data_IF_759791534712
#
_entry.id   IF_759791534712
#
_cell.length_a   1.000
_cell.length_b   1.000
_cell.length_c   1.000
_cell.angle_alpha   90.00
_cell.angle_beta   90.00
_cell.angle_gamma   90.00
#
_symmetry.space_group_name_H-M   'P 1'
#
loop_
_entity.id
_entity.type
_entity.pdbx_description
1 polymer ?
#
# COMPACT_ATOMS: atom_id res chain seq x y z
N UNK A 1 -1.16 -16.98 -15.78
CA UNK A 1 -1.40 -15.84 -16.28
C UNK A 1 -0.14 -15.19 -16.14
N UNK A 2 0.32 -14.66 -17.11
CA UNK A 2 1.91 -14.01 -17.36
C UNK A 2 1.05 -12.38 -17.35
N UNK A 3 1.76 -11.37 -16.51
CA UNK A 3 2.08 -10.74 -16.00
C UNK A 3 0.28 -9.35 -15.80
N UNK A 4 0.01 -10.38 -14.51
CA UNK A 4 -1.18 -9.85 -13.92
C UNK A 4 -1.03 -8.04 -13.57
N UNK A 5 -2.13 -7.71 -13.10
CA UNK A 5 -1.96 -5.71 -13.34
C UNK A 5 -2.69 -5.69 -12.08
N UNK A 6 -2.04 -5.13 -11.16
CA UNK A 6 -3.17 -4.30 -10.20
C UNK A 6 -2.57 -3.11 -9.71
N UNK A 7 -3.31 -2.40 -9.09
CA UNK A 7 -3.02 -1.35 -8.14
C UNK A 7 -2.29 -1.69 -6.67
N UNK A 8 -1.39 -0.59 -6.34
CA UNK A 8 -0.77 -0.89 -5.21
C UNK A 8 -1.62 -0.93 -4.02
N UNK A 9 -2.49 0.22 -4.11
CA UNK A 9 -3.55 0.27 -3.29
C UNK A 9 -4.57 1.06 -3.38
N UNK A 10 -4.47 2.26 -3.43
CA UNK A 10 -5.33 3.91 -3.07
C UNK A 10 -5.72 3.95 -4.77
N UNK A 11 -6.30 4.39 -4.82
CA UNK A 11 -7.18 5.01 -6.54
C UNK A 11 -7.91 6.59 -5.88
N UNK A 12 -7.69 7.60 -6.95
CA UNK A 12 -8.17 9.01 -6.86
C UNK A 12 -9.49 9.21 -6.35
N UNK A 13 -9.71 9.53 -5.22
CA UNK A 13 -10.65 9.58 -4.32
C UNK A 13 -11.63 10.83 -5.00
N UNK A 14 -12.95 10.51 -5.31
CA UNK A 14 -13.63 11.88 -5.77
C UNK A 14 -13.75 13.20 -5.31
N UNK A 15 -14.22 14.38 -5.54
CA UNK A 15 -13.75 15.71 -4.82
C UNK A 15 -14.66 15.92 -4.68
N UNK A 16 -15.80 15.43 -4.60
CA UNK A 16 -17.46 15.51 -3.77
C UNK A 16 -17.38 15.10 -2.71
N UNK A 17 -16.24 13.60 -2.25
CA UNK A 17 -16.07 13.03 -1.43
C UNK A 17 -15.34 13.41 -0.09
N UNK A 18 -13.65 14.02 -0.75
CA UNK A 18 -12.86 14.37 0.38
C UNK A 18 -12.27 15.68 -0.15
N UNK A 19 -11.89 16.57 0.29
CA UNK A 19 -11.03 17.33 0.21
C UNK A 19 -9.60 17.28 -0.13
N UNK A 20 -9.38 16.99 -1.77
CA UNK A 20 -7.99 16.77 -1.98
C UNK A 20 -7.47 17.78 -2.39
N UNK A 21 -7.72 19.21 -1.94
CA UNK A 21 -6.26 20.37 -2.36
C UNK A 21 -5.78 19.91 -0.88
N UNK A 22 -6.49 19.92 0.37
CA UNK A 22 -6.50 20.35 1.40
C UNK A 22 -5.42 19.07 1.64
N UNK A 23 -5.94 17.77 1.38
CA UNK A 23 -5.16 15.98 1.66
C UNK A 23 -3.84 16.32 0.57
N UNK A 24 -3.72 16.91 -0.06
CA UNK A 24 -2.51 17.05 -1.17
C UNK A 24 -1.71 17.68 -0.27
N UNK A 25 -2.10 19.73 0.06
CA UNK A 25 -0.94 20.14 0.94
C UNK A 25 -0.19 19.61 2.19
N UNK A 26 -0.66 18.67 2.58
CA UNK A 26 -0.02 18.05 3.96
C UNK A 26 0.26 16.64 3.23
N UNK A 27 1.46 16.40 4.57
CA UNK A 27 1.38 14.91 4.65
C UNK A 27 0.38 14.00 5.02
N UNK A 28 0.37 12.58 4.06
CA UNK A 28 -0.75 11.60 4.67
C UNK A 28 -1.25 11.73 6.31
N UNK A 29 -1.99 11.78 6.25
CA UNK A 29 -2.47 11.77 7.89
C UNK A 29 -2.06 10.55 8.62
N UNK A 30 -1.94 10.67 10.03
CA UNK A 30 -1.76 9.42 10.71
C UNK A 30 -2.51 9.02 11.69
N UNK A 31 -3.01 10.31 12.28
CA UNK A 31 -4.37 10.34 12.96
C UNK A 31 -5.66 10.75 12.25
N UNK A 32 -7.09 10.96 12.58
CA UNK A 32 -8.28 10.35 11.74
C UNK A 32 -8.68 12.26 11.95
N UNK A 33 -8.18 12.24 10.12
CA UNK A 33 -8.47 13.57 9.70
C UNK A 33 -9.78 13.81 9.20
N UNK A 34 -10.98 13.98 9.92
CA UNK A 34 -12.24 13.48 9.73
C UNK A 34 -12.83 14.65 9.24
N UNK A 35 -12.12 16.06 9.14
CA UNK A 35 -12.25 17.51 8.48
C UNK A 35 -11.81 17.47 7.03
N UNK A 36 -11.25 16.43 6.62
CA UNK A 36 -11.07 16.19 4.84
C UNK A 36 -12.16 15.61 4.37
N UNK A 37 -13.31 14.92 5.11
CA UNK A 37 -14.19 14.46 4.55
C UNK A 37 -15.19 15.76 4.03
N UNK A 38 -15.85 15.85 3.09
CA UNK A 38 -17.11 16.90 1.99
C UNK A 38 -18.08 16.46 2.44
N UNK A 39 -18.63 15.16 2.94
CA UNK A 39 -19.75 14.69 3.30
C UNK A 39 -20.20 14.54 4.65
N UNK A 40 -21.17 14.77 5.17
CA UNK A 40 -21.95 15.41 6.25
C UNK A 40 -21.89 13.77 6.96
N UNK A 41 -21.06 13.54 8.58
CA UNK A 41 -21.20 12.16 9.04
C UNK A 41 -22.52 11.27 9.08
N UNK A 42 -23.66 11.31 8.45
CA UNK A 42 -25.28 11.09 8.37
C UNK A 42 -24.89 10.05 7.19
N UNK A 43 -24.15 10.90 5.66
CA UNK A 43 -24.15 10.06 4.66
C UNK A 43 -22.63 9.71 4.40
N UNK A 44 -21.67 10.02 5.32
CA UNK A 44 -20.43 9.24 4.89
C UNK A 44 -20.26 8.37 4.50
N UNK A 45 -20.63 7.02 5.52
CA UNK A 45 -20.62 5.74 4.88
C UNK A 45 -21.09 5.09 3.78
N UNK A 46 -22.44 5.85 3.62
CA UNK A 46 -23.09 6.20 1.76
C UNK A 46 -22.13 6.33 0.47
N UNK A 47 -21.74 7.51 0.82
CA UNK A 47 -20.66 8.13 -0.15
C UNK A 47 -19.84 7.25 -0.30
N UNK A 48 -18.97 6.71 0.55
CA UNK A 48 -17.88 5.87 0.64
C UNK A 48 -17.75 4.32 -0.43
N UNK A 49 -19.22 4.05 0.38
CA UNK A 49 -19.40 2.84 -1.00
C UNK A 49 -19.73 2.94 -2.02
N UNK A 50 -20.10 4.11 -2.59
CA UNK A 50 -20.39 4.71 -3.78
C UNK A 50 -19.02 5.13 -4.65
N UNK A 51 -18.23 5.67 -3.61
CA UNK A 51 -17.28 5.98 -4.37
C UNK A 51 -16.25 4.66 -4.28
N UNK A 52 -16.26 3.77 -3.57
CA UNK A 52 -15.66 2.66 -3.52
C UNK A 52 -16.19 1.77 -5.06
N UNK A 53 -17.65 1.47 -5.45
CA UNK A 53 -18.05 1.16 -6.70
C UNK A 53 -18.00 2.11 -7.71
N UNK A 54 -17.19 3.33 -8.00
CA UNK A 54 -16.30 3.73 -8.96
C UNK A 54 -15.69 3.67 -8.91
N UNK A 55 -14.59 3.63 -7.89
CA UNK A 55 -12.82 2.93 -7.62
C UNK A 55 -12.98 1.22 -8.49
N UNK A 56 -13.82 0.39 -8.17
CA UNK A 56 -13.95 -1.01 -8.88
C UNK A 56 -13.89 -0.63 -10.32
N UNK A 57 -15.50 0.09 -10.43
CA UNK A 57 -15.91 0.37 -11.86
C UNK A 57 -14.31 0.64 -12.76
N UNK A 58 -13.69 2.02 -12.16
CA UNK A 58 -12.80 2.63 -13.20
C UNK A 58 -11.42 1.70 -13.29
N UNK A 59 -11.07 1.04 -12.17
CA UNK A 59 -10.03 -0.34 -12.51
C UNK A 59 -10.61 -1.25 -12.92
N UNK A 60 -11.79 -1.87 -13.34
CA UNK A 60 -12.42 -2.83 -14.28
C UNK A 60 -12.25 -2.50 -15.99
N UNK A 61 -12.78 -1.10 -15.48
CA UNK A 61 -12.64 -0.95 -17.08
C UNK A 61 -11.86 -0.29 -17.90
N UNK A 62 -10.01 0.07 -16.96
CA UNK A 62 -8.93 -0.06 -17.60
C UNK A 62 -8.32 -1.23 -17.19
N UNK A 63 -9.27 -2.10 -17.39
CA UNK A 63 -8.58 -3.80 -17.49
C UNK A 63 -7.81 -4.38 -16.39
N UNK A 64 -8.16 -4.00 -15.64
CA UNK A 64 -6.88 -4.57 -13.89
C UNK A 64 -7.49 -6.47 -13.92
N UNK A 65 -6.57 -6.81 -13.52
CA UNK A 65 -6.95 -8.39 -13.10
C UNK A 65 -7.14 -8.89 -12.20
N UNK A 66 -6.46 -7.71 -11.00
CA UNK A 66 -6.40 -7.44 -9.48
C UNK A 66 -6.95 -6.43 -9.16
N UNK A 67 -8.13 -6.32 -8.40
CA UNK A 67 -8.43 -4.84 -8.03
C UNK A 67 -8.49 -4.97 -6.63
N UNK A 68 -8.93 -3.61 -6.24
CA UNK A 68 -8.84 -3.11 -4.69
C UNK A 68 -9.71 -2.44 -4.50
N UNK A 69 -10.35 -2.08 -3.08
CA UNK A 69 -11.26 -0.86 -2.70
C UNK A 69 -10.87 0.09 -3.07
N UNK A 70 -9.86 0.71 -3.73
CA UNK A 70 -9.28 1.96 -3.62
C UNK A 70 -8.58 2.83 -2.71
N UNK A 71 -9.15 2.28 -1.39
CA UNK A 71 -8.96 2.72 -0.12
C UNK A 71 -9.71 3.97 -0.08
N UNK A 72 -11.02 3.95 -0.28
CA UNK A 72 -11.89 5.24 -0.28
C UNK A 72 -12.68 5.28 1.29
N UNK A 73 -12.75 4.58 1.66
CA UNK A 73 -13.22 4.77 2.90
C UNK A 73 -11.87 5.35 3.96
N UNK A 74 -10.85 6.07 3.75
CA UNK A 74 -9.19 5.96 4.09
C UNK A 74 -9.02 7.61 4.05
N UNK A 75 -8.68 8.18 5.28
CA UNK A 75 -8.37 9.76 4.76
C UNK A 75 -6.56 9.06 4.13
N UNK A 76 -5.82 8.01 4.84
CA UNK A 76 -4.86 7.60 4.49
C UNK A 76 -4.45 5.97 4.65
N UNK A 77 -3.69 5.32 4.30
CA UNK A 77 -3.64 4.50 4.26
C UNK A 77 -3.37 3.21 5.68
N UNK A 78 -2.48 4.55 6.77
CA UNK A 78 -2.76 3.74 7.74
C UNK A 78 -3.40 4.62 9.35
N UNK A 79 -3.96 5.80 8.96
CA UNK A 79 -4.22 6.19 10.26
C UNK A 79 -5.32 5.28 10.52
N UNK A 80 -6.46 4.94 9.59
CA UNK A 80 -8.02 4.01 9.97
C UNK A 80 -7.60 2.84 10.95
N UNK A 81 -6.31 2.15 10.66
CA UNK A 81 -6.13 1.22 11.30
C UNK A 81 -5.35 1.45 12.58
N UNK A 82 -4.46 2.13 12.56
CA UNK A 82 -3.66 2.39 13.91
C UNK A 82 -4.48 3.06 15.13
N UNK A 83 -5.63 3.78 14.45
CA UNK A 83 -6.06 4.65 15.64
C UNK A 83 -7.86 3.80 15.59
N UNK A 84 -7.78 2.61 15.50
CA UNK A 84 -9.34 1.37 15.76
C UNK A 84 -8.20 0.92 16.67
N UNK A 85 -7.18 0.30 17.36
CA UNK A 85 -7.04 -0.11 17.94
C UNK A 85 -6.61 0.04 19.58
N UNK A 86 -6.88 -1.04 20.63
CA UNK A 86 -6.55 -0.15 22.21
C UNK A 86 -5.03 -0.21 22.41
N UNK A 87 -4.84 0.70 23.24
CA UNK A 87 -3.87 0.96 23.94
C UNK A 87 -2.95 2.74 23.15
N UNK A 88 -4.49 2.81 22.16
CA UNK A 88 -4.20 4.47 21.35
C UNK A 88 -4.67 5.22 22.00
N UNK A 89 -4.18 6.57 22.57
CA UNK A 89 -4.68 7.81 22.76
C UNK A 89 -5.01 8.05 21.88
N UNK A 90 -6.67 8.53 21.53
CA UNK A 90 -7.26 8.83 20.05
C UNK A 90 -7.20 10.78 20.30
N UNK A 91 -7.78 10.82 21.29
CA UNK A 91 -8.09 12.17 22.23
C UNK A 91 -6.68 13.42 22.44
N UNK A 92 -5.52 12.80 22.53
CA UNK A 92 -4.41 13.43 22.90
C UNK A 92 -3.45 12.60 22.05
N UNK A 93 -3.33 13.11 20.97
CA UNK A 93 -2.24 12.68 19.50
C UNK A 93 -0.87 13.27 20.03
N UNK A 94 0.01 12.28 19.65
CA UNK A 94 1.51 12.00 19.83
C UNK A 94 2.15 13.14 18.67
N UNK A 95 3.59 13.32 19.20
CA UNK A 95 4.26 13.52 18.05
C UNK A 95 5.15 12.65 17.34
N UNK A 96 5.87 12.43 16.02
CA UNK A 96 6.51 11.92 15.66
C UNK A 96 7.60 12.84 14.44
N UNK A 97 8.62 12.41 14.08
CA UNK A 97 9.30 13.14 12.78
C UNK A 97 8.63 12.15 12.15
N UNK A 98 8.26 13.09 10.78
CA UNK A 98 8.28 12.33 9.21
C UNK A 98 9.24 11.57 8.87
N UNK A 99 9.54 11.78 7.56
CA UNK A 99 11.02 10.89 6.72
C UNK A 99 11.60 12.33 6.26
N UNK A 100 10.72 13.27 6.44
CA UNK A 100 11.94 15.12 6.00
C UNK A 100 12.49 14.97 7.73
N UNK A 101 12.06 14.87 8.44
CA UNK A 101 12.48 15.34 9.75
C UNK A 101 11.56 15.92 10.33
N UNK A 102 10.54 16.30 9.73
CA UNK A 102 9.48 17.32 10.44
C UNK A 102 8.31 16.51 11.50
N UNK A 103 7.82 17.37 12.43
CA UNK A 103 6.91 16.94 13.25
C UNK A 103 5.55 16.79 12.71
N UNK A 104 5.13 15.48 13.08
CA UNK A 104 3.81 15.63 12.33
C UNK A 104 2.86 14.37 13.36
N UNK A 105 1.57 15.38 13.72
CA UNK A 105 0.57 14.27 14.58
C UNK A 105 0.43 12.89 14.29
N UNK A 106 0.75 11.59 15.08
CA UNK A 106 0.59 10.58 15.39
C UNK A 106 -0.04 9.89 15.76
N UNK A 107 -0.56 8.62 16.34
CA UNK A 107 -0.79 7.82 17.47
C UNK A 107 -0.01 7.92 18.91
N UNK A 108 -0.60 8.22 19.78
CA UNK A 108 0.21 8.13 20.89
C UNK A 108 -0.22 6.93 21.60
N UNK A 109 0.59 5.97 21.70
CA UNK A 109 0.57 4.87 22.47
C UNK A 109 1.08 4.79 24.28
N UNK A 110 -0.12 4.78 24.80
CA UNK A 110 -0.23 4.58 26.57
C UNK A 110 -0.80 3.18 27.51
N UNK A 111 -0.79 1.96 25.88
CA UNK A 111 -1.11 0.94 26.86
C UNK A 111 -0.78 -0.38 26.07
N UNK A 112 -1.15 -1.32 26.23
CA UNK A 112 -0.66 -2.62 25.45
C UNK A 112 -1.38 -2.50 24.06
N UNK A 113 -1.07 -2.35 22.76
CA UNK A 113 -1.96 -2.75 21.57
C UNK A 113 -2.60 -4.01 21.89
N UNK A 114 -3.85 -3.74 21.04
CA UNK A 114 -4.39 -4.97 20.91
C UNK A 114 -6.02 -4.71 20.04
N UNK A 115 -6.30 -5.30 19.17
CA UNK A 115 -7.22 -5.18 18.13
C UNK A 115 -8.79 -5.85 19.04
N UNK A 116 -9.58 -4.70 18.99
CA UNK A 116 -10.73 -4.60 19.68
C UNK A 116 -11.70 -5.61 19.03
N UNK A 117 -11.77 -5.12 17.48
CA UNK A 117 -12.76 -6.15 16.13
C UNK A 117 -12.15 -5.62 14.79
N UNK A 118 -12.47 -6.49 13.77
CA UNK A 118 -12.25 -6.41 12.75
C UNK A 118 -11.93 -5.13 12.00
N UNK A 119 -11.25 -4.14 11.44
CA UNK A 119 -11.28 -2.90 10.70
C UNK A 119 -11.53 -2.48 9.32
N UNK A 120 -10.58 -3.47 8.60
CA UNK A 120 -11.28 -3.49 7.24
C UNK A 120 -12.33 -4.62 6.46
N UNK A 121 -12.04 -5.58 7.27
CA UNK A 121 -13.34 -7.05 6.92
C UNK A 121 -14.49 -6.02 5.67
N UNK A 122 -15.27 -5.01 6.45
CA UNK A 122 -16.20 -4.78 5.66
C UNK A 122 -15.93 -3.85 4.39
N UNK A 123 -14.89 -3.81 4.56
CA UNK A 123 -14.46 -3.27 2.74
C UNK A 123 -14.39 -4.55 1.92
N UNK A 124 -13.70 -5.49 2.30
CA UNK A 124 -13.31 -6.71 1.71
C UNK A 124 -14.61 -7.40 1.33
N UNK A 125 -15.50 -7.73 2.42
CA UNK A 125 -16.64 -7.86 1.83
C UNK A 125 -17.51 -7.39 0.93
N UNK A 126 -17.39 -5.73 0.88
CA UNK A 126 -18.07 -4.70 0.19
C UNK A 126 -17.40 -4.93 -1.40
N UNK A 127 -16.07 -4.97 -1.51
CA UNK A 127 -15.04 -5.41 -2.56
C UNK A 127 -15.20 -6.86 -3.30
N UNK A 128 -15.58 -7.76 -2.27
CA UNK A 128 -16.12 -8.76 -2.70
C UNK A 128 -17.18 -9.18 -3.58
N UNK A 129 -18.10 -8.38 -2.72
CA UNK A 129 -19.61 -8.26 -3.15
C UNK A 129 -20.06 -7.68 -4.47
N UNK A 130 -18.93 -6.94 -5.02
CA UNK A 130 -19.20 -5.98 -6.39
C UNK A 130 -18.61 -5.92 -7.67
N UNK A 131 -17.03 -7.21 -7.23
CA UNK A 131 -16.06 -7.80 -8.28
C UNK A 131 -16.02 -8.88 -8.12
N UNK A 132 -15.83 -9.50 -9.39
CA UNK A 132 -15.77 -11.13 -9.71
C UNK A 132 -14.20 -11.18 -10.10
N UNK A 133 -13.37 -10.24 -9.97
CA UNK A 133 -11.90 -10.40 -9.93
C UNK A 133 -11.16 -10.89 -8.89
N UNK A 134 -10.11 -10.97 -8.91
CA UNK A 134 -9.14 -11.43 -7.92
C UNK A 134 -8.95 -10.14 -7.28
N UNK A 135 -9.20 -10.09 -5.91
CA UNK A 135 -9.14 -8.74 -4.81
C UNK A 135 -7.77 -8.65 -3.76
N UNK A 136 -7.35 -7.80 -3.80
CA UNK A 136 -6.45 -7.31 -2.97
C UNK A 136 -6.87 -6.03 -2.03
N UNK A 137 -6.32 -6.53 -0.62
CA UNK A 137 -6.79 -5.34 0.20
C UNK A 137 -5.58 -5.22 1.06
N UNK A 138 -5.29 -3.61 1.39
CA UNK A 138 -3.85 -3.24 2.18
C UNK A 138 -4.19 -3.32 3.54
N UNK A 139 -3.18 -3.26 4.06
CA UNK A 139 -3.33 -3.00 5.70
C UNK A 139 -2.03 -2.23 6.24
N UNK A 140 -1.61 -1.58 7.33
CA UNK A 140 -0.16 -0.92 7.79
C UNK A 140 0.27 -1.49 7.83
N UNK A 141 1.57 -2.14 7.69
CA UNK A 141 2.46 -3.12 8.30
C UNK A 141 3.22 -2.82 9.83
N UNK A 142 3.63 -3.31 10.93
CA UNK A 142 3.63 -3.47 11.97
C UNK A 142 5.04 -2.08 12.14
N UNK A 143 5.84 -2.43 11.60
CA UNK A 143 6.93 -1.70 11.60
C UNK A 143 6.70 -0.10 11.21
N UNK A 144 5.90 -0.06 9.89
CA UNK A 144 5.87 1.66 9.66
C UNK A 144 4.83 2.10 10.65
N UNK A 145 3.99 1.64 11.47
CA UNK A 145 2.82 2.00 12.59
C UNK A 145 4.11 2.17 13.81
N UNK A 146 5.08 1.56 14.06
CA UNK A 146 5.61 1.76 15.28
C UNK A 146 6.73 2.72 14.79
N UNK A 147 6.56 3.17 13.89
CA UNK A 147 7.64 4.57 13.44
C UNK A 147 7.00 5.68 13.07
N UNK A 148 5.69 5.38 13.14
CA UNK A 148 4.50 6.25 12.53
C UNK A 148 4.23 7.16 14.39
N UNK A 149 4.33 6.19 15.70
CA UNK A 149 4.05 6.57 16.43
C UNK A 149 4.73 7.04 17.70
N UNK A 150 4.03 7.45 18.72
CA UNK A 150 5.20 8.53 19.58
C UNK A 150 4.60 7.09 20.76
N UNK A 151 5.68 6.47 21.10
CA UNK A 151 5.41 5.08 22.02
C UNK A 151 5.67 5.63 23.81
N UNK A 152 4.68 5.70 24.55
CA UNK A 152 5.04 5.94 25.82
C UNK A 152 4.14 4.74 26.73
N UNK A 153 4.61 3.62 26.25
CA UNK A 153 4.33 2.22 26.95
C UNK A 153 5.37 1.13 26.72
N UNK A 154 5.56 0.80 25.40
CA UNK A 154 6.31 0.08 25.23
C UNK A 154 7.74 0.40 25.87
N UNK A 155 9.08 -0.29 26.50
CA UNK A 155 10.12 -0.54 26.56
C UNK A 155 11.22 0.51 25.41
N UNK A 156 10.69 -0.27 23.93
CA UNK A 156 11.25 -0.01 22.68
C UNK A 156 10.70 -0.11 21.61
N UNK A 157 10.84 0.21 20.71
CA UNK A 157 10.17 0.33 19.47
C UNK A 157 10.00 -0.32 18.56
N UNK A 158 10.71 -1.80 19.18
CA UNK A 158 10.95 -3.26 18.17
C UNK A 158 9.45 -3.82 19.22
N UNK A 159 9.81 -3.45 20.43
CA UNK A 159 8.24 -4.07 21.10
C UNK A 159 7.18 -3.47 20.53
N UNK A 160 7.22 -2.00 20.34
CA UNK A 160 5.80 -1.94 19.79
C UNK A 160 5.65 -2.53 18.75
N UNK A 161 6.51 -2.46 17.62
CA UNK A 161 6.14 -3.41 16.42
C UNK A 161 5.96 -4.42 16.55
N UNK A 162 6.66 -5.17 17.28
CA UNK A 162 5.59 -6.57 17.41
C UNK A 162 4.28 -6.52 18.45
N UNK A 163 3.98 -5.93 19.09
CA UNK A 163 2.71 -5.25 19.47
C UNK A 163 1.69 -5.39 18.34
N UNK A 164 2.27 -4.47 17.74
CA UNK A 164 1.37 -3.60 16.17
C UNK A 164 0.87 -5.02 15.39
N UNK A 165 2.24 -5.90 15.23
CA UNK A 165 2.19 -6.91 14.47
C UNK A 165 1.10 -8.08 15.12
N UNK A 166 1.14 -8.16 16.28
CA UNK A 166 -0.50 -9.26 16.79
C UNK A 166 -1.29 -8.56 15.81
N UNK A 167 -1.85 -7.52 16.05
CA UNK A 167 -2.96 -6.87 16.26
C UNK A 167 -2.74 -7.06 14.44
N UNK A 168 -2.17 -7.06 13.31
CA UNK A 168 -2.04 -7.22 12.01
C UNK A 168 -2.37 -8.74 11.57
N UNK A 169 -1.52 -9.35 12.69
CA UNK A 169 -1.78 -10.81 12.19
C UNK A 169 -3.38 -10.86 12.55
N UNK A 170 -4.40 -10.54 13.37
CA UNK A 170 -5.21 -10.93 13.74
C UNK A 170 -6.13 -10.36 11.79
N UNK A 171 -6.27 -9.60 11.99
CA UNK A 171 -6.43 -8.90 11.15
C UNK A 171 -6.74 -9.28 9.46
N UNK A 172 -5.20 -9.55 9.28
CA UNK A 172 -4.59 -10.33 8.17
C UNK A 172 -5.51 -11.90 7.84
N UNK A 173 -5.82 -12.65 8.76
CA UNK A 173 -6.50 -14.02 9.19
C UNK A 173 -8.27 -13.56 8.87
N UNK A 174 -8.66 -12.18 9.48
CA UNK A 174 -10.16 -11.85 9.29
C UNK A 174 -10.13 -11.70 8.24
N UNK A 175 -9.12 -10.91 7.05
CA UNK A 175 -9.35 -10.11 5.75
C UNK A 175 -9.15 -11.41 4.88
N UNK A 176 -9.27 -12.32 5.50
CA UNK A 176 -8.72 -13.87 4.50
C UNK A 176 -10.21 -14.55 4.37
N UNK A 177 -10.66 -14.97 5.50
CA UNK A 177 -12.09 -14.87 5.91
C UNK A 177 -13.18 -14.30 5.98
N UNK A 178 -12.95 -13.16 5.43
CA UNK A 178 -13.84 -12.16 4.65
C UNK A 178 -13.77 -12.41 3.22
N UNK A 179 -13.12 -13.20 2.63
CA UNK A 179 -13.22 -13.46 0.59
C UNK A 179 -12.19 -12.71 0.37
N UNK A 180 -10.60 -12.50 0.82
CA UNK A 180 -9.52 -11.35 0.33
C UNK A 180 -9.07 -12.80 -0.59
N UNK A 181 -8.45 -12.11 -2.02
CA UNK A 181 -7.58 -13.02 -2.46
C UNK A 181 -6.13 -12.91 -1.95
N UNK A 182 -5.63 -11.56 -1.88
CA UNK A 182 -4.45 -10.85 -1.77
C UNK A 182 -4.31 -10.46 -0.28
N UNK A 183 -3.52 -10.00 0.48
CA UNK A 183 -3.19 -9.33 1.57
C UNK A 183 -1.85 -8.89 1.50
N UNK A 184 -1.97 -7.13 1.54
CA UNK A 184 -0.27 -6.48 1.62
C UNK A 184 -0.55 -5.77 2.46
N UNK A 185 0.75 -6.08 3.11
CA UNK A 185 1.12 -5.10 3.98
C UNK A 185 2.31 -3.78 3.49
N UNK A 186 1.62 -2.54 3.74
CA UNK A 186 2.26 -1.26 3.65
C UNK A 186 3.47 -0.85 4.32
N UNK A 187 4.67 -1.23 4.30
CA UNK A 187 5.78 -0.90 5.00
C UNK A 187 6.78 0.02 4.03
N UNK A 188 6.42 1.19 3.80
CA UNK A 188 7.26 2.34 3.23
C UNK A 188 8.55 2.78 4.04
N UNK A 189 8.18 2.63 5.61
CA UNK A 189 9.47 2.68 6.32
C UNK A 189 10.41 2.12 6.38
N UNK A 190 10.62 0.84 6.08
CA UNK A 190 11.37 -0.05 5.79
C UNK A 190 12.90 0.66 4.95
N UNK A 191 11.93 1.08 3.81
CA UNK A 191 13.30 2.19 3.21
C UNK A 191 13.81 3.10 4.24
N UNK A 192 12.58 3.66 4.40
CA UNK A 192 13.15 5.10 5.15
C UNK A 192 13.82 5.13 6.37
N UNK A 193 14.07 3.90 7.12
CA UNK A 193 14.66 3.68 8.25
C UNK A 193 15.21 2.00 8.21
N UNK A 194 15.92 2.30 6.98
CA UNK A 194 17.11 1.25 6.86
C UNK A 194 17.59 0.16 8.14
N UNK A 195 18.41 0.91 8.63
CA UNK A 195 18.97 0.57 9.99
C UNK A 195 18.20 -0.35 10.98
N UNK A 196 17.37 0.77 11.22
CA UNK A 196 16.11 0.60 12.25
C UNK A 196 15.40 -1.41 11.54
N UNK A 197 14.90 -1.33 10.52
CA UNK A 197 14.83 -2.32 9.80
C UNK A 197 14.87 -3.52 9.71
N UNK A 198 16.83 -3.51 9.68
CA UNK A 198 17.24 -4.38 10.04
C UNK A 198 17.68 -5.05 11.43
N UNK A 199 17.06 -4.21 12.44
CA UNK A 199 17.47 -5.16 13.36
C UNK A 199 16.14 -6.02 14.02
N UNK A 200 14.99 -5.14 13.25
CA UNK A 200 13.51 -5.97 13.79
C UNK A 200 12.36 -5.91 12.31
N UNK A 201 12.67 -5.53 11.15
CA UNK A 201 11.50 -5.00 10.06
C UNK A 201 10.83 -6.70 10.12
N UNK A 202 11.75 -7.37 9.65
CA UNK A 202 11.57 -8.84 8.63
C UNK A 202 10.84 -9.53 9.73
N UNK A 203 11.22 -9.69 11.45
CA UNK A 203 10.66 -9.92 12.84
C UNK A 203 8.91 -9.62 12.73
N UNK A 204 8.98 -8.46 12.66
CA UNK A 204 7.87 -7.92 12.69
C UNK A 204 6.79 -8.50 11.65
N UNK A 205 6.80 -7.95 10.41
CA UNK A 205 6.46 -8.85 9.21
C UNK A 205 6.24 -10.31 9.33
N UNK A 206 7.50 -11.15 9.42
CA UNK A 206 6.84 -12.62 9.86
C UNK A 206 6.53 -12.97 10.82
N UNK A 207 6.19 -11.83 12.44
CA UNK A 207 5.36 -12.20 13.32
C UNK A 207 3.91 -11.94 12.66
N UNK A 208 3.68 -10.40 11.76
CA UNK A 208 2.61 -10.29 11.36
C UNK A 208 1.68 -11.15 10.20
N UNK A 209 2.18 -12.02 9.54
CA UNK A 209 2.05 -13.09 8.78
C UNK A 209 2.00 -14.69 9.56
N UNK A 210 2.30 -14.73 10.60
CA UNK A 210 2.53 -16.14 11.03
C UNK A 210 0.87 -16.88 11.49
N UNK A 211 1.35 -17.69 11.03
CA UNK A 211 0.09 -18.84 10.60
C UNK A 211 -0.92 -18.80 9.32
N UNK A 212 -0.62 -17.59 8.29
CA UNK A 212 -0.84 -17.10 7.27
C UNK A 212 -0.77 -18.21 6.43
N UNK A 213 -1.77 -18.69 5.41
CA UNK A 213 -1.92 -19.55 4.45
C UNK A 213 -2.45 -19.09 2.91
N UNK A 214 -2.62 -17.87 2.85
CA UNK A 214 -3.45 -17.32 2.11
C UNK A 214 -2.07 -16.28 1.43
N UNK A 215 -2.58 -16.39 0.00
CA UNK A 215 -1.09 -14.77 -0.64
C UNK A 215 -1.13 -14.07 -0.02
N UNK A 216 0.51 -13.08 0.51
CA UNK A 216 0.81 -12.26 1.09
C UNK A 216 1.45 -11.30 0.12
N UNK A 217 1.42 -9.97 -0.03
CA UNK A 217 2.42 -8.61 -0.27
C UNK A 217 2.70 -8.05 0.56
N UNK A 218 4.12 -7.53 0.56
CA UNK A 218 4.91 -6.53 1.27
C UNK A 218 5.44 -5.20 0.67
N UNK A 219 4.81 -4.28 0.50
CA UNK A 219 4.86 -3.24 -0.82
C UNK A 219 5.92 -2.40 0.16
N UNK A 220 7.10 -2.01 -0.70
CA UNK A 220 8.07 -0.65 -0.33
C UNK A 220 7.91 0.62 -1.64
N UNK A 221 8.10 1.79 -0.91
CA UNK A 221 8.35 2.72 -1.90
C UNK A 221 8.99 3.99 -1.10
N UNK A 222 9.27 4.94 -2.42
CA UNK A 222 9.88 5.82 -1.52
C UNK A 222 9.33 6.89 -0.86
N UNK A 223 7.78 6.70 -1.15
CA UNK A 223 7.14 7.68 -0.53
C UNK A 223 5.71 7.96 -2.12
N UNK A 224 4.60 8.72 -1.50
CA UNK A 224 4.06 9.43 -2.62
C UNK A 224 4.84 10.80 -3.20
N UNK A 225 4.98 10.69 -4.59
CA UNK A 225 5.69 11.23 -5.53
C UNK A 225 5.50 12.84 -5.22
N UNK A 226 3.98 13.16 -5.32
CA UNK A 226 3.43 14.45 -4.88
C UNK A 226 3.98 15.48 -3.70
N UNK A 227 4.38 14.45 -2.47
CA UNK A 227 5.11 14.91 -0.95
C UNK A 227 6.50 14.65 -0.75
N UNK A 228 6.74 13.67 -1.55
CA UNK A 228 8.20 13.21 -1.22
C UNK A 228 9.21 13.78 -2.79
N UNK A 229 9.85 14.72 -2.89
CA UNK A 229 10.48 15.00 -3.78
C UNK A 229 12.45 14.11 -4.01
N UNK A 230 13.34 14.53 -2.03
CA UNK A 230 14.40 13.59 -2.21
C UNK A 230 14.08 12.71 -1.89
N UNK A 231 14.25 11.30 -3.04
CA UNK A 231 14.07 10.13 -3.13
C UNK A 231 15.56 9.19 -3.47
N UNK A 232 16.07 7.98 -2.79
CA UNK A 232 16.91 7.73 -3.31
C UNK A 232 17.13 7.33 -4.40
N UNK A 233 18.47 6.57 -5.06
CA UNK A 233 18.50 6.09 -6.26
C UNK A 233 17.98 4.52 -6.41
N UNK A 234 17.79 3.87 -5.23
CA UNK A 234 18.01 2.90 -5.03
C UNK A 234 17.47 2.04 -3.83
N UNK A 235 17.51 0.73 -3.52
CA UNK A 235 17.01 0.16 -1.90
C UNK A 235 18.09 -0.63 -1.00
N UNK A 236 18.09 -0.06 -0.27
CA UNK A 236 18.92 -0.66 0.49
C UNK A 236 18.74 -1.72 1.67
N UNK A 237 17.34 -2.40 1.49
CA UNK A 237 16.57 -3.45 2.43
C UNK A 237 16.51 -4.64 1.49
N UNK A 238 16.28 -4.76 0.18
CA UNK A 238 15.57 -5.58 -0.88
C UNK A 238 16.23 -7.22 -0.26
N UNK A 239 17.56 -7.23 0.00
CA UNK A 239 18.48 -8.71 0.53
C UNK A 239 17.42 -9.18 1.59
N UNK A 240 17.46 -8.36 2.60
CA UNK A 240 16.59 -8.83 4.11
C UNK A 240 15.13 -9.13 3.57
N UNK A 241 14.07 -8.83 2.81
CA UNK A 241 13.02 -9.11 1.99
C UNK A 241 12.89 -10.37 1.94
N UNK A 242 14.07 -11.09 1.51
CA UNK A 242 13.99 -12.42 0.56
C UNK A 242 13.53 -13.07 2.02
N UNK A 243 13.96 -12.92 3.30
CA UNK A 243 13.94 -13.39 4.32
C UNK A 243 12.09 -13.22 5.12
N UNK A 244 11.71 -12.24 4.15
CA UNK A 244 10.01 -12.16 4.85
C UNK A 244 9.39 -13.27 4.16
N UNK A 245 8.47 -13.51 5.75
CA UNK A 245 7.84 -14.78 4.74
C UNK A 245 6.52 -14.44 3.95
N UNK A 246 6.48 -13.42 3.49
CA UNK A 246 5.09 -12.67 2.32
C UNK A 246 5.72 -13.45 1.12
N UNK A 247 4.73 -13.75 -0.12
CA UNK A 247 4.60 -14.56 -0.66
C UNK A 247 5.27 -13.11 -2.27
N UNK A 248 4.87 -11.97 -2.01
CA UNK A 248 5.20 -11.00 -2.98
C UNK A 248 5.67 -9.96 -2.85
N UNK A 249 6.47 -9.31 -3.34
CA UNK A 249 7.09 -7.88 -2.72
C UNK A 249 6.65 -6.75 -3.94
N UNK A 250 6.20 -6.25 -3.34
CA UNK A 250 6.11 -4.83 -4.11
C UNK A 250 6.81 -3.41 -4.00
N UNK A 251 7.46 -3.29 -5.10
CA UNK A 251 8.47 -2.00 -5.46
C UNK A 251 8.35 -1.29 -6.48
N UNK A 252 9.20 0.27 -6.15
CA UNK A 252 8.54 1.31 -7.04
C UNK A 252 10.36 0.79 -8.13
N UNK A 253 9.81 1.07 -9.39
CA UNK A 253 11.15 1.15 -10.52
C UNK A 253 11.12 2.31 -11.47
N UNK A 254 9.88 3.17 -11.86
CA UNK A 254 9.59 3.36 -13.02
C UNK A 254 10.02 5.02 -12.80
N UNK A 255 9.52 5.37 -11.23
CA UNK A 255 9.83 6.53 -11.39
C UNK A 255 11.28 7.19 -10.99
N UNK A 256 11.84 6.13 -9.99
CA UNK A 256 13.53 6.01 -9.42
C UNK A 256 14.17 6.01 -10.75
N UNK A 257 14.02 5.27 -11.79
CA UNK A 257 14.60 4.96 -12.88
C UNK A 257 15.81 3.23 -12.42
N UNK A 258 14.95 2.99 -11.10
CA UNK A 258 15.54 1.54 -10.64
C UNK A 258 16.58 0.84 -11.49
N UNK A 259 17.79 0.39 -11.35
CA UNK A 259 18.34 -0.73 -11.60
C UNK A 259 18.03 -2.43 -11.59
N UNK A 260 17.75 -3.04 -12.40
CA UNK A 260 16.20 -3.99 -12.55
C UNK A 260 17.42 -4.76 -11.76
N UNK A 261 19.20 -4.81 -11.51
CA UNK A 261 19.90 -5.95 -11.49
C UNK A 261 19.69 -6.29 -9.85
N UNK A 262 18.90 -5.55 -9.05
CA UNK A 262 18.62 -5.77 -7.30
C UNK A 262 17.90 -6.30 -7.35
N UNK A 263 16.79 -6.74 -8.59
CA UNK A 263 15.60 -7.58 -8.15
C UNK A 263 15.91 -9.27 -8.20
N UNK A 264 17.34 -9.40 -8.95
CA UNK A 264 17.58 -10.65 -8.01
C UNK A 264 18.17 -11.08 -7.19
N UNK A 265 18.20 -9.75 -5.70
CA UNK A 265 18.05 -10.24 -4.36
C UNK A 265 16.88 -10.86 -4.08
N UNK A 266 15.38 -10.74 -4.73
CA UNK A 266 14.19 -11.01 -4.39
C UNK A 266 13.98 -12.74 -5.03
N UNK A 267 15.18 -13.69 -4.99
CA UNK A 267 14.72 -14.86 -5.82
C UNK A 267 13.71 -15.99 -5.04
N UNK A 268 12.75 -16.34 -5.66
CA UNK A 268 11.49 -17.01 -5.08
C UNK A 268 10.39 -16.38 -5.04
N UNK A 269 10.79 -14.78 -4.34
CA UNK A 269 9.34 -13.86 -4.39
C UNK A 269 8.53 -13.82 -5.62
N UNK A 270 7.26 -13.61 -5.92
CA UNK A 270 6.74 -12.84 -6.91
C UNK A 270 7.16 -11.24 -6.75
N UNK A 271 7.73 -10.60 -7.68
CA UNK A 271 7.72 -9.33 -7.93
C UNK A 271 6.30 -8.63 -8.43
N UNK A 272 6.00 -7.73 -7.66
CA UNK A 272 4.92 -6.56 -7.76
C UNK A 272 5.67 -5.06 -8.65
N UNK A 273 5.97 -4.83 -9.83
CA UNK A 273 6.82 -4.10 -10.39
C UNK A 273 6.44 -3.11 -10.52
N UNK A 274 6.74 -1.79 -10.06
CA UNK A 274 5.91 -0.69 -10.82
C UNK A 274 6.69 -0.24 -11.58
N UNK A 275 5.55 0.16 -12.75
CA UNK A 275 6.18 0.06 -13.65
C UNK A 275 5.20 1.74 -14.43
N UNK A 276 4.86 2.59 -13.65
CA UNK A 276 3.86 3.83 -13.96
C UNK A 276 4.44 4.65 -12.99
N UNK A 277 5.20 5.46 -13.01
CA UNK A 277 5.64 6.99 -12.41
C UNK A 277 4.68 7.47 -12.10
N UNK A 278 4.67 8.46 -10.61
CA UNK A 278 3.15 8.73 -10.44
C UNK A 278 4.24 10.50 -9.92
N UNK A 279 4.99 10.91 -10.83
CA UNK A 279 5.57 11.98 -10.23
C UNK A 279 5.18 13.20 -11.60
N UNK A 280 4.85 12.24 -12.10
CA UNK A 280 3.90 13.60 -12.85
C UNK A 280 2.72 13.21 -13.78
N UNK A 281 1.68 14.22 -13.96
CA UNK A 281 0.50 13.89 -14.84
C UNK A 281 1.03 12.96 -16.11
N UNK A 282 1.55 12.68 -17.18
CA UNK A 282 2.28 12.55 -17.97
C UNK A 282 1.85 10.84 -18.51
N UNK A 283 1.08 10.57 -19.17
CA UNK A 283 0.16 9.23 -19.47
C UNK A 283 1.22 8.76 -20.03
N UNK A 284 2.26 7.15 -19.39
CA UNK A 284 2.72 6.53 -20.12
C UNK A 284 2.32 6.12 -21.42
N UNK A 285 2.55 5.49 -22.88
CA UNK A 285 2.59 4.91 -23.68
C UNK A 285 2.33 3.17 -23.38
N UNK A 286 1.97 2.69 -23.61
CA UNK A 286 1.81 0.95 -23.52
C UNK A 286 3.45 0.33 -23.76
N UNK A 287 4.12 1.18 -24.58
CA UNK A 287 5.47 0.76 -25.24
C UNK A 287 6.77 0.69 -24.68
N UNK A 288 6.30 2.62 -23.99
CA UNK A 288 6.84 2.80 -22.58
C UNK A 288 6.72 1.84 -21.36
N UNK A 289 5.78 1.19 -20.97
CA UNK A 289 5.59 0.69 -19.99
C UNK A 289 5.99 -0.84 -20.37
N UNK A 290 5.85 -1.03 -21.45
CA UNK A 290 6.60 -2.76 -22.00
C UNK A 290 7.74 -2.81 -21.87
N UNK A 291 8.76 -1.39 -22.33
CA UNK A 291 9.95 -1.33 -22.09
C UNK A 291 10.21 -1.87 -20.55
N UNK A 292 10.06 -0.96 -19.98
CA UNK A 292 10.28 -0.81 -18.31
C UNK A 292 10.11 -2.64 -18.27
N UNK A 293 9.50 -3.04 -18.27
CA UNK A 293 9.24 -4.94 -17.73
C UNK A 293 10.27 -5.38 -18.60
N UNK A 294 10.03 -5.08 -19.85
CA UNK A 294 11.37 -6.18 -20.14
C UNK A 294 12.79 -5.79 -19.78
N UNK A 295 12.91 -4.66 -19.10
CA UNK A 295 14.31 -4.38 -18.14
C UNK A 295 14.61 -5.44 -16.72
N UNK A 296 13.40 -6.40 -16.71
CA UNK A 296 13.36 -7.01 -15.67
C UNK A 296 13.19 -8.25 -15.30
N UNK A 297 13.05 -8.74 -16.89
CA UNK A 297 13.14 -9.72 -17.29
C UNK A 297 14.44 -10.82 -17.60
N UNK A 298 15.35 -10.14 -17.25
CA UNK A 298 16.69 -11.18 -17.07
C UNK A 298 16.78 -11.19 -15.46
N UNK A 299 16.12 -10.77 -14.79
CA UNK A 299 16.72 -10.72 -13.59
C UNK A 299 15.20 -11.56 -12.59
N UNK A 300 13.89 -11.42 -13.13
CA UNK A 300 12.48 -11.97 -12.67
C UNK A 300 12.30 -13.02 -13.79
N UNK A 301 11.88 -14.15 -13.44
CA UNK A 301 10.96 -14.76 -14.80
C UNK A 301 9.65 -14.27 -14.73
N UNK A 302 9.44 -14.26 -15.78
CA UNK A 302 7.80 -13.44 -16.41
C UNK A 302 6.78 -14.22 -15.77
N UNK A 303 6.62 -15.50 -14.70
CA UNK A 303 5.59 -16.02 -14.18
C UNK A 303 5.38 -15.65 -12.87
N UNK A 304 6.30 -14.88 -12.63
CA UNK A 304 6.72 -13.92 -10.96
C UNK A 304 6.69 -12.54 -11.20
N UNK A 305 6.33 -11.56 -12.17
CA UNK A 305 6.15 -10.57 -12.34
C UNK A 305 4.82 -10.25 -12.56
N UNK A 306 4.19 -9.19 -11.51
CA UNK A 306 3.17 -8.50 -11.37
C UNK A 306 3.35 -7.14 -11.53
N UNK A 307 2.56 -6.19 -12.60
CA UNK A 307 2.84 -4.88 -13.01
C UNK A 307 1.43 -4.45 -12.11
N UNK A 308 2.05 -3.31 -11.60
CA UNK A 308 1.30 -1.64 -10.92
C UNK A 308 2.16 -1.06 -11.21
N UNK A 309 1.29 0.18 -10.25
CA UNK A 309 2.16 1.78 -10.06
C UNK A 309 2.88 1.58 -9.11
N UNK A 310 3.93 2.54 -9.33
CA UNK A 310 4.94 2.54 -8.44
C UNK A 310 4.69 2.69 -6.86
N UNK A 311 3.87 3.01 -6.75
CA UNK A 311 2.71 3.92 -5.47
C UNK A 311 1.67 4.11 -4.93
N UNK A 312 0.79 4.19 -4.52
CA UNK A 312 -0.73 4.08 -4.59
C UNK A 312 -1.17 5.64 -5.05
N UNK A 313 -2.07 5.22 -6.37
CA UNK A 313 -2.90 6.85 -6.68
C UNK A 313 -3.18 7.93 -6.44
N UNK A 314 -3.28 7.63 -5.29
CA UNK A 314 -4.46 8.49 -4.24
C UNK A 314 -4.26 10.34 -4.97
N UNK A 315 -3.29 10.78 -4.96
CA UNK A 315 -2.78 11.80 -5.19
C UNK A 315 -2.96 12.49 -7.22
N UNK A 316 -3.18 11.79 -7.84
CA UNK A 316 -3.22 11.83 -9.30
C UNK A 316 -4.62 12.41 -9.29
N UNK A 317 -5.19 13.09 -10.54
CA UNK A 317 -6.11 13.26 -10.76
C UNK A 317 -6.79 12.19 -11.64
N UNK A 318 -7.89 11.81 -11.65
CA UNK A 318 -8.77 10.54 -12.21
C UNK A 318 -8.98 10.18 -13.23
N UNK A 319 -8.82 11.09 -13.85
CA UNK A 319 -8.49 11.16 -15.69
C UNK A 319 -7.16 10.50 -15.85
N UNK A 320 -5.88 10.88 -15.60
CA UNK A 320 -4.79 10.64 -15.60
C UNK A 320 -4.22 8.94 -14.79
N UNK A 321 -5.18 8.90 -13.51
CA UNK A 321 -4.98 7.73 -13.17
C UNK A 321 -5.77 6.53 -13.64
N UNK A 322 -6.65 7.07 -14.14
CA UNK A 322 -7.25 5.89 -15.54
C UNK A 322 -6.57 5.66 -16.88
N UNK A 323 -6.02 6.61 -17.78
CA UNK A 323 -5.08 6.91 -18.28
C UNK A 323 -3.97 5.94 -18.62
N UNK A 324 -3.10 5.79 -17.04
CA UNK A 324 -1.88 5.47 -16.51
C UNK A 324 -2.27 4.07 -16.53
N UNK A 325 -3.41 3.40 -16.39
CA UNK A 325 -3.88 1.99 -15.66
C UNK A 325 -4.19 1.48 -17.31
N UNK A 326 -5.15 1.90 -18.05
CA UNK A 326 -5.15 1.19 -19.11
C UNK A 326 -3.68 1.13 -20.09
N UNK A 327 -3.05 2.17 -19.89
CA UNK A 327 -1.63 1.88 -21.08
C UNK A 327 -0.90 0.62 -20.55
N UNK A 328 -0.79 0.88 -18.91
CA UNK A 328 -0.45 -0.40 -17.98
C UNK A 328 -1.17 -1.99 -18.47
N UNK A 329 -2.74 -1.86 -18.53
CA UNK A 329 -3.02 -2.95 -19.38
C UNK A 329 -3.25 -3.26 -20.61
N UNK A 330 -2.76 -2.39 -21.50
CA UNK A 330 -2.38 -2.31 -23.08
C UNK A 330 -1.16 -3.25 -22.82
N UNK A 331 0.11 -2.47 -22.48
CA UNK A 331 1.40 -3.37 -22.24
C UNK A 331 1.21 -5.15 -21.66
N UNK A 332 0.89 -5.15 -20.73
CA UNK A 332 0.55 -6.42 -20.50
C UNK A 332 -0.07 -7.28 -21.63
N UNK A 333 -1.21 -6.91 -22.14
CA UNK A 333 -1.42 -7.50 -23.19
C UNK A 333 -0.79 -7.89 -24.18
N UNK A 334 0.16 -6.92 -24.55
CA UNK A 334 1.07 -7.32 -25.77
C UNK A 334 2.51 -7.97 -25.18
N UNK A 335 2.78 -8.05 -24.14
CA UNK A 335 4.04 -8.95 -23.24
C UNK A 335 3.28 -10.34 -23.62
N UNK A 336 2.26 -10.37 -22.98
CA UNK A 336 1.21 -11.71 -22.94
C UNK A 336 1.51 -12.31 -24.37
N UNK A 337 1.08 -11.58 -25.65
CA UNK A 337 1.28 -12.39 -26.55
C UNK A 337 2.52 -11.92 -27.67
N UNK A 338 3.26 -11.69 -26.88
CA UNK A 338 4.93 -11.89 -27.60
C UNK A 338 5.69 -12.98 -27.02
N UNK A 339 5.27 -13.43 -25.28
CA UNK A 339 5.82 -14.45 -24.28
C UNK A 339 5.12 -15.83 -24.07
N UNK A 340 3.50 -15.72 -24.62
CA UNK A 340 2.80 -16.86 -24.09
C UNK A 340 2.47 -17.56 -25.38
#
# INVERSE_FOLDING_TARGET
>A
MLFPTSLVGSYPQPDWLIDRERLGGRFPPRVRARELWRVSPAYLAEAQRDATLLAIWAQEQAGLDIVTDGEMCRESYSNRFATALDGVDIDNPGTALDRSGHPNPVPRVTGPIRRKHPVETGDVAFLRANSGKTIKITVPGPFTMAQQAQNDYYASTEELALGYAEAVNEEVKDLFAAGADIVQLDEPYLQARPEEARKYGVAAINRALAGISGTTAVHLCFGYAAIIHDRPSGYSFLPELAAADCDQVSIETAQSGLDCSVLAALNGKTVILGVLSLGDHTVESADDVAARVRRALPYVPAERLVLAPDCGMKYLPRDVAFGKLTAMTEAAARLRAELG
#
